data_IF_597063687807
#
_entry.id   IF_597063687807
#
_cell.length_a   1.000
_cell.length_b   1.000
_cell.length_c   1.000
_cell.angle_alpha   90.00
_cell.angle_beta   90.00
_cell.angle_gamma   90.00
#
_symmetry.space_group_name_H-M   'P 1'
#
loop_
_entity.id
_entity.type
_entity.pdbx_description
1 polymer ?
#
# COMPACT_ATOMS: atom_id res chain seq x y z
N UNK A 1 -30.88 -7.67 27.80
CA UNK A 1 -32.40 -8.42 27.78
C UNK A 1 -33.77 -7.95 26.49
N UNK A 2 -34.04 -9.28 25.71
CA UNK A 2 -34.92 -8.60 24.43
C UNK A 2 -36.48 -9.33 25.38
N UNK A 3 -37.05 -8.01 25.52
CA UNK A 3 -38.94 -8.82 25.68
C UNK A 3 -39.73 -8.36 24.72
N UNK A 4 -40.49 -9.37 24.00
CA UNK A 4 -41.37 -9.05 23.08
C UNK A 4 -42.33 -10.19 23.47
N UNK A 5 -43.70 -9.74 23.68
CA UNK A 5 -44.94 -10.58 24.22
C UNK A 5 -45.16 -11.05 25.25
N UNK A 6 -44.64 -10.79 26.44
CA UNK A 6 -44.60 -11.39 28.02
C UNK A 6 -42.99 -12.52 28.09
N UNK A 7 -42.37 -12.59 26.48
CA UNK A 7 -41.25 -13.53 27.12
C UNK A 7 -40.13 -12.64 27.05
N UNK A 8 -39.31 -12.89 27.68
CA UNK A 8 -37.72 -12.45 28.04
C UNK A 8 -36.86 -13.06 27.69
N UNK A 9 -35.73 -12.80 26.98
CA UNK A 9 -34.74 -13.36 26.69
C UNK A 9 -33.36 -12.64 27.50
N UNK A 10 -32.19 -13.42 27.22
CA UNK A 10 -30.95 -12.60 27.69
C UNK A 10 -29.89 -13.12 26.23
N UNK A 11 -29.46 -11.74 25.67
CA UNK A 11 -27.88 -11.73 24.92
C UNK A 11 -26.97 -11.73 25.78
N UNK A 12 -25.99 -12.79 25.95
CA UNK A 12 -25.14 -12.76 26.49
C UNK A 12 -23.85 -11.94 25.81
N UNK A 13 -23.07 -10.83 26.34
CA UNK A 13 -22.03 -10.55 25.92
C UNK A 13 -20.94 -10.15 26.60
N UNK A 14 -19.31 -10.00 25.97
CA UNK A 14 -18.15 -10.35 26.64
C UNK A 14 -17.84 -9.27 26.88
N UNK A 15 -18.80 -8.03 27.28
CA UNK A 15 -18.37 -6.98 27.92
C UNK A 15 -18.19 -7.16 29.56
N UNK A 16 -17.51 -6.63 30.00
CA UNK A 16 -16.89 -6.72 31.49
C UNK A 16 -16.33 -5.50 31.64
N UNK A 17 -17.51 -5.16 32.97
CA UNK A 17 -17.25 -3.68 33.36
C UNK A 17 -17.36 -3.98 35.55
N UNK A 18 -17.01 -3.16 36.02
CA UNK A 18 -17.06 -3.04 37.56
C UNK A 18 -18.57 -3.10 37.92
N UNK A 19 -19.21 -3.24 39.33
CA UNK A 19 -20.28 -2.91 39.58
C UNK A 19 -20.81 -1.23 39.47
N UNK A 20 -19.29 -1.14 40.03
CA UNK A 20 -19.27 1.15 40.13
C UNK A 20 -19.21 1.38 39.10
N UNK A 21 -19.02 0.72 38.12
CA UNK A 21 -18.99 1.59 35.94
C UNK A 21 -20.23 1.41 35.43
N UNK A 22 -21.03 1.19 36.11
CA UNK A 22 -22.64 0.33 35.82
C UNK A 22 -23.82 1.36 36.80
N UNK A 23 -24.62 2.08 35.84
CA UNK A 23 -25.90 2.39 36.54
C UNK A 23 -27.22 1.85 36.29
N UNK A 24 -27.39 0.90 37.74
CA UNK A 24 -28.37 0.16 37.44
C UNK A 24 -30.08 0.86 36.98
N UNK A 25 -30.03 2.23 37.07
CA UNK A 25 -31.12 2.96 36.94
C UNK A 25 -31.32 3.55 35.50
N UNK A 26 -30.44 3.60 35.10
CA UNK A 26 -30.21 3.86 33.42
C UNK A 26 -30.07 2.46 32.58
N UNK A 27 -29.57 1.53 33.16
CA UNK A 27 -29.09 0.54 32.48
C UNK A 27 -27.92 0.91 31.68
N UNK A 28 -26.68 1.40 32.00
CA UNK A 28 -25.89 1.92 30.83
C UNK A 28 -24.06 2.47 31.85
N UNK A 29 -23.64 2.17 31.36
CA UNK A 29 -22.07 2.12 31.75
C UNK A 29 -21.99 3.74 32.17
N UNK A 30 -21.36 3.86 33.56
CA UNK A 30 -20.83 5.30 34.04
C UNK A 30 -19.79 5.95 33.27
N UNK A 31 -20.08 6.67 32.39
CA UNK A 31 -19.02 7.67 31.48
C UNK A 31 -18.30 8.35 32.66
N UNK A 32 -17.02 7.91 33.49
CA UNK A 32 -16.35 8.99 34.68
C UNK A 32 -15.27 9.47 33.45
N UNK A 33 -15.00 11.16 33.98
CA UNK A 33 -14.55 11.86 32.72
C UNK A 33 -13.00 11.49 32.87
N UNK A 34 -12.07 11.26 34.47
CA UNK A 34 -10.72 10.34 33.91
C UNK A 34 -10.64 9.05 34.84
N UNK A 35 -9.89 8.49 33.95
CA UNK A 35 -9.58 6.92 35.03
C UNK A 35 -8.90 6.02 33.58
N UNK A 36 -7.58 5.41 34.13
CA UNK A 36 -7.55 4.26 33.61
C UNK A 36 -8.10 3.31 33.01
N UNK A 37 -9.56 3.51 33.35
CA UNK A 37 -10.83 2.69 32.83
C UNK A 37 -11.54 3.12 31.62
N UNK A 38 -11.27 4.45 31.48
CA UNK A 38 -12.04 5.71 30.98
C UNK A 38 -12.34 5.24 29.50
N UNK A 39 -11.09 5.03 28.55
CA UNK A 39 -11.21 4.56 27.27
C UNK A 39 -11.99 3.38 26.78
N UNK A 40 -11.74 2.18 28.31
CA UNK A 40 -12.30 1.18 28.12
C UNK A 40 -13.81 1.31 28.08
N UNK A 41 -14.35 1.82 29.12
CA UNK A 41 -15.60 1.82 29.40
C UNK A 41 -16.37 2.55 28.21
N UNK A 42 -15.93 3.49 27.76
CA UNK A 42 -16.49 4.62 26.91
C UNK A 42 -16.48 3.19 25.52
N UNK A 43 -15.51 2.45 25.02
CA UNK A 43 -15.98 1.45 23.84
C UNK A 43 -16.71 0.47 24.29
N UNK A 44 -16.50 0.18 25.95
CA UNK A 44 -18.04 -1.13 26.19
C UNK A 44 -19.93 -0.33 25.71
N UNK A 45 -19.68 1.69 26.26
CA UNK A 45 -20.57 2.11 26.12
C UNK A 45 -20.80 2.35 24.57
N UNK A 46 -20.24 2.42 23.69
CA UNK A 46 -20.49 2.00 22.23
C UNK A 46 -20.83 1.04 21.80
N UNK A 47 -20.37 0.19 22.14
CA UNK A 47 -20.60 -1.32 21.98
C UNK A 47 -22.02 -2.03 22.27
N UNK A 48 -22.37 -1.03 23.56
CA UNK A 48 -23.84 -1.72 23.87
C UNK A 48 -24.70 -0.58 23.08
N UNK A 49 -24.37 0.23 22.19
CA UNK A 49 -25.22 0.74 21.78
C UNK A 49 -25.25 0.87 20.49
N UNK A 50 -24.39 0.01 19.84
CA UNK A 50 -24.72 -0.78 18.44
C UNK A 50 -25.14 -1.80 18.54
N UNK A 51 -25.16 -2.72 19.24
CA UNK A 51 -25.97 -3.39 19.53
C UNK A 51 -27.57 -3.51 20.07
N UNK A 52 -28.03 -2.67 21.08
CA UNK A 52 -29.30 -1.75 21.03
C UNK A 52 -29.75 -1.42 19.41
N UNK A 53 -28.62 -0.77 18.60
CA UNK A 53 -29.12 -0.24 17.35
C UNK A 53 -29.45 -1.58 16.25
N UNK A 54 -28.81 -2.65 16.68
CA UNK A 54 -28.99 -3.40 15.45
C UNK A 54 -29.91 -4.55 16.01
N UNK A 55 -30.71 -4.42 16.99
CA UNK A 55 -32.03 -5.09 17.68
C UNK A 55 -32.72 -4.27 17.38
N UNK A 56 -32.84 -3.33 16.84
CA UNK A 56 -33.85 -2.13 17.00
C UNK A 56 -34.10 -2.47 14.86
N UNK A 57 -32.88 -2.38 14.01
CA UNK A 57 -33.50 -3.23 12.67
C UNK A 57 -33.40 -4.28 12.50
N UNK A 58 -33.45 -5.18 13.10
CA UNK A 58 -34.17 -6.59 13.56
C UNK A 58 -35.77 -6.88 13.70
N UNK A 59 -36.27 -5.90 15.02
CA UNK A 59 -37.17 -5.96 15.27
C UNK A 59 -38.12 -4.88 14.63
N UNK A 60 -37.35 -3.44 13.49
CA UNK A 60 -38.29 -3.14 12.70
C UNK A 60 -37.93 -3.84 11.52
N UNK A 61 -36.96 -4.90 11.31
CA UNK A 61 -37.56 -5.32 9.75
C UNK A 61 -38.58 -6.49 9.86
N UNK A 62 -38.39 -7.30 10.88
CA UNK A 62 -39.70 -8.35 11.38
C UNK A 62 -40.68 -7.51 11.13
N UNK A 63 -41.14 -6.41 11.73
CA UNK A 63 -42.61 -5.96 11.83
C UNK A 63 -42.74 -5.46 10.69
N UNK A 64 -41.77 -5.47 9.63
CA UNK A 64 -42.32 -4.78 8.17
C UNK A 64 -42.66 -5.27 7.57
N UNK A 65 -42.56 -6.68 7.89
CA UNK A 65 -42.82 -8.19 7.54
C UNK A 65 -43.94 -8.77 7.42
N UNK A 66 -45.24 -7.61 8.64
CA UNK A 66 -46.25 -8.04 9.00
C UNK A 66 -46.47 -9.86 9.75
N UNK A 67 -45.35 -10.38 9.83
CA UNK A 67 -45.16 -11.70 10.56
C UNK A 67 -45.08 -11.70 11.65
N UNK A 68 -46.26 -12.57 12.39
CA UNK A 68 -45.69 -12.31 13.94
C UNK A 68 -44.28 -12.82 14.23
N UNK A 69 -43.62 -13.14 15.51
CA UNK A 69 -42.34 -13.79 15.50
C UNK A 69 -41.93 -13.28 16.91
N UNK A 70 -41.23 -14.47 17.87
CA UNK A 70 -41.02 -14.66 19.04
C UNK A 70 -39.59 -14.15 19.48
N UNK A 71 -39.61 -13.85 20.65
CA UNK A 71 -37.93 -13.22 21.41
C UNK A 71 -36.77 -14.24 20.59
N UNK A 72 -37.10 -15.63 20.46
CA UNK A 72 -36.15 -16.02 20.74
C UNK A 72 -35.65 -16.21 18.72
N UNK A 73 -36.46 -15.55 17.90
CA UNK A 73 -36.20 -15.19 16.45
C UNK A 73 -35.72 -14.15 16.79
N UNK A 74 -35.82 -12.87 17.24
CA UNK A 74 -34.93 -11.72 17.61
C UNK A 74 -33.36 -12.44 17.64
N UNK A 75 -33.31 -13.25 18.83
CA UNK A 75 -32.13 -13.18 19.58
C UNK A 75 -31.25 -14.39 18.41
N UNK A 76 -32.00 -15.15 17.72
CA UNK A 76 -31.27 -16.39 16.75
C UNK A 76 -31.10 -15.18 15.31
N UNK A 77 -31.74 -13.90 15.02
CA UNK A 77 -31.25 -13.16 13.83
C UNK A 77 -30.36 -12.42 14.28
N UNK A 78 -30.32 -11.77 15.70
CA UNK A 78 -28.92 -10.90 16.56
C UNK A 78 -27.54 -11.65 16.06
N UNK A 79 -28.11 -13.11 16.58
CA UNK A 79 -26.36 -13.94 16.35
C UNK A 79 -25.91 -14.46 14.50
N UNK A 80 -26.84 -14.73 13.79
CA UNK A 80 -27.27 -14.75 12.78
C UNK A 80 -26.73 -13.76 11.74
N UNK A 81 -26.72 -12.48 11.43
CA UNK A 81 -26.24 -10.87 11.38
C UNK A 81 -24.92 -11.18 11.79
N UNK A 82 -24.23 -11.88 12.94
CA UNK A 82 -22.58 -12.23 13.05
C UNK A 82 -22.10 -12.81 12.33
N UNK A 83 -22.60 -13.91 11.46
CA UNK A 83 -22.22 -15.10 10.77
C UNK A 83 -21.83 -14.95 9.56
N UNK A 84 -22.95 -14.38 8.47
CA UNK A 84 -23.13 -14.57 7.60
C UNK A 84 -22.21 -13.43 6.11
N UNK A 85 -21.26 -13.12 7.09
CA UNK A 85 -21.00 -11.60 5.61
C UNK A 85 -18.89 -12.55 5.70
N UNK A 86 -19.17 -12.99 4.34
CA UNK A 86 -18.22 -13.26 3.68
C UNK A 86 -17.16 -12.63 3.61
N UNK A 87 -15.90 -12.54 3.95
CA UNK A 87 -14.61 -12.41 4.04
C UNK A 87 -13.88 -11.88 2.84
N UNK A 88 -14.08 -12.34 1.52
CA UNK A 88 -13.51 -12.32 0.34
C UNK A 88 -14.62 -11.90 -0.28
N UNK A 89 -16.14 -11.88 -0.26
CA UNK A 89 -16.52 -10.58 -0.76
C UNK A 89 -16.79 -9.36 -0.61
N UNK A 90 -16.59 -9.20 0.80
CA UNK A 90 -16.42 -7.92 1.87
C UNK A 90 -15.41 -7.62 1.07
N UNK A 91 -13.79 -7.94 0.57
CA UNK A 91 -12.19 -7.17 0.08
C UNK A 91 -13.01 -7.10 -1.15
N UNK A 92 -13.79 -7.79 -1.95
CA UNK A 92 -13.89 -7.83 -3.46
C UNK A 92 -14.61 -6.08 -3.98
N UNK A 93 -15.88 -5.91 -2.68
CA UNK A 93 -16.65 -4.67 -2.67
C UNK A 93 -15.44 -3.65 -2.19
N UNK A 94 -14.65 -3.80 -1.42
CA UNK A 94 -13.54 -2.73 -1.09
C UNK A 94 -12.70 -2.91 -2.26
N UNK A 95 -12.43 -3.66 -2.95
CA UNK A 95 -11.51 -3.06 -3.83
C UNK A 95 -12.52 -2.48 -5.05
N UNK A 96 -13.79 -2.69 -5.60
CA UNK A 96 -14.31 -1.62 -6.79
C UNK A 96 -14.92 -0.36 -5.75
N UNK A 97 -15.19 -0.52 -4.88
CA UNK A 97 -14.89 1.04 -4.45
C UNK A 97 -13.61 1.61 -4.52
N UNK A 98 -12.83 0.87 -4.53
CA UNK A 98 -11.71 1.45 -4.56
C UNK A 98 -11.24 2.23 -6.27
N UNK A 99 -11.07 0.98 -6.77
CA UNK A 99 -11.33 1.16 -8.16
C UNK A 99 -12.88 2.45 -8.94
N UNK A 100 -13.35 1.85 -8.26
CA UNK A 100 -14.60 3.52 -8.71
C UNK A 100 -13.75 4.75 -7.73
N UNK A 101 -12.98 5.12 -7.48
CA UNK A 101 -12.45 5.83 -6.24
C UNK A 101 -11.44 6.70 -7.33
N UNK A 102 -11.00 5.84 -8.46
CA UNK A 102 -10.05 5.88 -9.34
C UNK A 102 -8.46 5.60 -8.98
N UNK A 103 -8.30 4.68 -7.70
CA UNK A 103 -7.79 4.24 -6.46
C UNK A 103 -7.00 2.60 -6.83
N UNK A 104 -6.59 2.48 -8.67
CA UNK A 104 -6.13 1.28 -9.42
C UNK A 104 -5.04 1.07 -8.71
N UNK A 105 -4.20 1.91 -8.41
CA UNK A 105 -3.26 1.04 -7.93
C UNK A 105 -3.43 0.47 -6.62
N UNK A 106 -4.26 0.99 -5.68
CA UNK A 106 -4.30 0.75 -4.36
C UNK A 106 -5.27 -0.57 -4.66
N UNK A 107 -6.32 -0.96 -5.84
CA UNK A 107 -7.16 -1.45 -5.75
C UNK A 107 -5.87 -3.14 -6.59
N UNK A 108 -5.39 -3.10 -7.34
CA UNK A 108 -4.27 -3.81 -7.18
C UNK A 108 -3.75 -4.68 -6.58
N UNK A 109 -3.30 -3.38 -5.58
CA UNK A 109 -2.63 -4.48 -4.30
C UNK A 109 -3.18 -4.89 -3.43
N UNK A 110 -4.60 -4.68 -3.20
CA UNK A 110 -6.01 -5.22 -2.42
C UNK A 110 -6.15 -6.46 -3.32
N UNK A 111 -6.55 -6.77 -4.32
CA UNK A 111 -6.43 -7.66 -5.29
C UNK A 111 -5.37 -9.22 -5.34
N UNK A 112 -4.16 -8.03 -5.04
CA UNK A 112 -2.81 -9.06 -4.93
C UNK A 112 -2.75 -10.33 -3.73
N UNK A 113 -3.14 -9.29 -2.47
CA UNK A 113 -3.30 -9.70 -1.34
C UNK A 113 -4.36 -10.82 -1.15
N UNK A 114 -5.70 -10.36 -1.71
CA UNK A 114 -6.43 -11.31 -1.61
C UNK A 114 -6.56 -13.03 -2.18
N UNK A 115 -5.56 -12.72 -3.51
CA UNK A 115 -5.46 -13.75 -4.53
C UNK A 115 -4.38 -14.71 -3.40
N UNK A 116 -3.64 -14.33 -2.68
CA UNK A 116 -2.51 -14.71 -1.39
C UNK A 116 -3.21 -15.65 -1.15
N UNK A 117 -4.43 -14.66 -0.17
CA UNK A 117 -5.24 -15.27 0.85
C UNK A 117 -5.79 -16.60 0.18
N UNK A 118 -6.79 -16.02 -0.82
CA UNK A 118 -7.13 -17.64 -0.98
C UNK A 118 -6.86 -18.60 -1.48
N UNK A 119 -5.32 -18.74 -2.25
CA UNK A 119 -4.73 -19.60 -1.99
C UNK A 119 -4.47 -20.43 -0.79
N UNK A 120 -4.20 -19.81 -0.30
CA UNK A 120 -4.06 -20.14 1.33
C UNK A 120 -5.06 -20.78 1.76
N UNK A 121 -6.49 -20.92 1.47
CA UNK A 121 -7.49 -21.08 1.44
C UNK A 121 -8.28 -22.10 0.46
N UNK A 122 -7.22 -22.05 -0.63
CA UNK A 122 -7.72 -23.09 -1.44
C UNK A 122 -8.69 -22.50 -1.92
N UNK A 123 -9.24 -21.78 -2.28
CA UNK A 123 -10.45 -20.79 -2.58
C UNK A 123 -11.32 -21.24 -1.74
N UNK A 124 -11.49 -21.53 -0.48
CA UNK A 124 -12.24 -21.23 0.43
C UNK A 124 -12.52 -20.54 0.73
N UNK A 125 -13.84 -19.67 0.90
CA UNK A 125 -14.30 -18.20 1.77
C UNK A 125 -14.28 -18.86 2.68
N UNK A 126 -14.20 -17.27 3.85
CA UNK A 126 -14.38 -17.42 5.43
C UNK A 126 -15.08 -16.44 5.70
N UNK A 127 -15.99 -16.68 6.72
CA UNK A 127 -16.79 -15.46 7.52
C UNK A 127 -15.91 -14.90 8.31
N UNK A 128 -16.33 -13.33 8.23
CA UNK A 128 -15.40 -12.12 8.81
C UNK A 128 -15.44 -12.53 10.77
N UNK A 129 -16.54 -13.51 11.19
CA UNK A 129 -15.97 -13.67 12.43
C UNK A 129 -15.16 -15.32 12.82
N UNK A 130 -14.89 -15.64 11.66
CA UNK A 130 -13.98 -16.63 12.14
C UNK A 130 -12.55 -16.35 11.74
N UNK A 131 -12.01 -15.61 11.30
CA UNK A 131 -10.86 -14.77 11.32
C UNK A 131 -10.60 -14.34 12.70
N UNK A 132 -9.34 -14.91 13.09
CA UNK A 132 -8.58 -15.21 14.36
C UNK A 132 -7.46 -15.14 14.33
N UNK A 133 -6.50 -14.68 15.67
CA UNK A 133 -5.57 -15.13 15.22
C UNK A 133 -4.79 -16.21 15.11
N UNK A 134 -5.01 -17.32 15.29
CA UNK A 134 -4.27 -18.72 15.20
C UNK A 134 -4.31 -18.59 13.08
N UNK A 135 -5.38 -18.29 12.83
CA UNK A 135 -5.36 -18.35 11.06
C UNK A 135 -5.04 -17.44 10.53
N UNK A 136 -4.57 -16.32 11.28
CA UNK A 136 -3.47 -15.63 10.25
C UNK A 136 -2.05 -15.65 11.09
N UNK A 137 -1.33 -16.26 12.15
CA UNK A 137 -1.03 -17.16 12.02
C UNK A 137 -0.12 -18.01 11.48
N UNK A 138 -1.46 -18.95 10.61
CA UNK A 138 -0.72 -20.00 10.22
C UNK A 138 -1.01 -19.45 8.32
N UNK A 139 -1.65 -18.09 8.01
CA UNK A 139 -1.68 -17.58 6.85
C UNK A 139 0.21 -17.40 6.65
N UNK A 140 0.58 -16.36 7.77
CA UNK A 140 1.86 -16.04 7.82
C UNK A 140 2.90 -17.50 7.75
N UNK A 141 2.67 -17.94 8.54
CA UNK A 141 3.84 -19.53 8.46
C UNK A 141 3.36 -19.93 6.90
N UNK A 142 2.41 -19.86 5.95
CA UNK A 142 2.57 -20.88 4.73
C UNK A 142 3.05 -19.73 3.57
N UNK A 143 3.10 -18.34 4.44
CA UNK A 143 3.91 -17.54 3.34
C UNK A 143 5.48 -17.54 3.11
N UNK A 144 5.70 -17.78 4.64
CA UNK A 144 7.29 -17.91 5.19
C UNK A 144 7.89 -19.50 4.52
N UNK A 145 7.01 -20.52 4.50
CA UNK A 145 7.37 -21.73 3.72
C UNK A 145 7.32 -21.74 2.40
N UNK A 146 6.83 -20.47 1.45
CA UNK A 146 6.43 -20.45 0.12
C UNK A 146 7.50 -19.31 -0.37
N UNK A 147 8.67 -18.91 0.43
CA UNK A 147 9.62 -18.53 0.32
C UNK A 147 9.53 -17.10 -0.07
N UNK A 148 8.31 -16.46 0.61
CA UNK A 148 7.94 -14.93 0.58
C UNK A 148 8.73 -14.23 1.70
N UNK A 149 8.67 -13.33 1.29
CA UNK A 149 9.92 -12.39 1.77
C UNK A 149 9.20 -11.20 2.47
N UNK A 150 9.71 -10.89 3.75
CA UNK A 150 8.97 -10.87 4.88
C UNK A 150 8.19 -9.03 4.94
N UNK A 151 9.08 -8.30 4.32
CA UNK A 151 8.22 -7.32 3.63
C UNK A 151 6.82 -7.52 2.61
N UNK A 152 6.91 -8.16 2.28
CA UNK A 152 5.72 -8.75 1.22
C UNK A 152 4.77 -9.61 2.19
N UNK A 153 5.35 -10.20 2.90
CA UNK A 153 4.16 -11.10 4.34
C UNK A 153 3.65 -9.61 5.04
N UNK A 154 4.10 -8.56 5.27
CA UNK A 154 4.05 -7.39 6.01
C UNK A 154 3.05 -6.91 5.24
N UNK A 155 2.77 -6.93 3.89
CA UNK A 155 2.17 -5.97 3.08
C UNK A 155 0.63 -6.41 3.16
N UNK A 156 1.06 -8.05 3.37
CA UNK A 156 -0.90 -8.69 2.74
C UNK A 156 -1.44 -8.67 4.14
N UNK A 157 -0.24 -8.85 5.46
CA UNK A 157 -1.17 -8.59 6.55
C UNK A 157 -1.87 -7.28 6.89
N UNK A 158 -0.59 -6.30 6.46
CA UNK A 158 -1.30 -4.93 6.85
C UNK A 158 -2.68 -4.95 5.70
N UNK A 159 -2.80 -4.94 5.02
CA UNK A 159 -3.90 -4.93 3.64
C UNK A 159 -5.51 -5.54 4.50
N UNK A 160 -5.06 -6.94 4.57
CA UNK A 160 -6.15 -7.93 5.15
C UNK A 160 -6.45 -7.38 6.49
N UNK A 161 -5.67 -6.82 7.52
CA UNK A 161 -5.97 -5.77 8.57
C UNK A 161 -6.92 -4.25 8.41
N UNK A 162 -6.38 -4.22 7.03
CA UNK A 162 -7.11 -2.68 6.94
C UNK A 162 -8.45 -3.20 6.34
N UNK A 163 -8.54 -4.29 5.71
CA UNK A 163 -10.25 -5.27 5.09
C UNK A 163 -10.77 -5.12 6.51
N UNK A 164 -10.35 -6.00 7.36
CA UNK A 164 -11.17 -6.45 8.84
C UNK A 164 -11.16 -5.43 9.60
N UNK A 165 -10.59 -4.44 9.86
CA UNK A 165 -10.87 -3.55 11.01
C UNK A 165 -11.71 -2.57 10.03
N UNK A 166 -12.48 -2.66 8.35
CA UNK A 166 -13.47 -1.86 8.00
C UNK A 166 -14.73 -2.44 7.73
N UNK A 167 -14.64 -4.06 7.77
CA UNK A 167 -15.36 -4.53 8.17
C UNK A 167 -16.17 -4.06 9.33
N UNK A 168 -15.19 -4.04 10.92
CA UNK A 168 -15.32 -3.44 12.26
C UNK A 168 -16.22 -2.33 12.12
N UNK A 169 -15.53 -1.45 11.63
CA UNK A 169 -15.75 0.36 11.16
C UNK A 169 -17.57 -0.02 10.66
N UNK A 170 -18.02 -0.90 10.24
CA UNK A 170 -19.06 -1.49 9.12
C UNK A 170 -20.02 -2.19 9.96
N UNK A 171 -19.35 -2.19 11.41
CA UNK A 171 -20.46 -3.56 11.99
C UNK A 171 -20.70 -5.00 12.12
N UNK A 172 -20.24 -5.26 10.58
CA UNK A 172 -20.17 -6.80 10.12
C UNK A 172 -19.43 -7.57 10.81
N UNK A 173 -18.31 -7.44 11.98
CA UNK A 173 -17.69 -8.17 12.91
C UNK A 173 -17.63 -7.78 14.16
N UNK A 174 -17.43 -8.42 15.00
CA UNK A 174 -16.51 -7.69 16.50
C UNK A 174 -15.15 -7.40 16.06
N UNK A 175 -14.35 -6.81 16.89
CA UNK A 175 -12.90 -6.55 17.01
C UNK A 175 -12.35 -8.02 17.87
N UNK A 176 -11.76 -8.48 17.15
CA UNK A 176 -11.00 -9.86 17.86
C UNK A 176 -9.67 -9.47 17.71
N UNK A 177 -8.93 -8.61 17.44
CA UNK A 177 -7.60 -8.26 16.71
C UNK A 177 -7.20 -9.24 16.52
N UNK A 178 -6.83 -10.38 14.93
CA UNK A 178 -6.60 -11.35 14.62
C UNK A 178 -5.52 -10.85 13.88
N UNK A 179 -4.68 -10.05 13.85
CA UNK A 179 -3.37 -9.33 13.44
C UNK A 179 -2.67 -8.72 14.47
N UNK A 180 -2.46 -9.49 15.75
CA UNK A 180 -1.86 -9.01 17.13
C UNK A 180 -0.51 -9.69 16.78
N UNK A 181 -0.34 -10.79 16.27
CA UNK A 181 1.07 -11.48 16.48
C UNK A 181 1.23 -11.94 15.29
N UNK A 182 1.33 -11.18 14.13
CA UNK A 182 1.57 -11.56 12.83
C UNK A 182 2.39 -10.09 12.40
N UNK A 183 3.24 -10.55 11.51
CA UNK A 183 4.50 -9.74 10.82
C UNK A 183 2.86 -8.86 10.51
N UNK A 184 3.91 -6.95 10.61
CA UNK A 184 3.14 -6.00 9.92
C UNK A 184 4.26 -4.61 9.91
N UNK A 185 5.60 -5.33 10.14
CA UNK A 185 7.05 -4.31 10.44
C UNK A 185 7.14 -4.22 8.64
N UNK A 186 8.81 -3.39 8.16
CA UNK A 186 9.28 -3.54 7.90
C UNK A 186 10.90 -3.95 7.83
N UNK A 187 10.96 -4.77 6.94
CA UNK A 187 12.11 -5.57 7.07
C UNK A 187 13.14 -4.88 5.96
N UNK A 188 14.85 -4.86 6.53
CA UNK A 188 15.65 -3.84 5.89
C UNK A 188 15.89 -5.26 4.10
N UNK A 189 15.70 -4.04 3.51
CA UNK A 189 16.10 -4.10 2.07
C UNK A 189 17.20 -3.69 1.62
N UNK A 190 18.78 -4.66 1.15
CA UNK A 190 19.62 -4.29 0.29
C UNK A 190 20.01 -3.29 -0.30
N UNK A 191 20.31 -1.79 -0.33
CA UNK A 191 20.05 -0.72 -1.67
C UNK A 191 21.10 -1.27 -2.92
N UNK A 192 20.76 -0.99 -3.73
CA UNK A 192 21.69 -1.37 -5.10
C UNK A 192 21.77 0.34 -5.67
N UNK A 193 22.46 0.95 -5.11
CA UNK A 193 23.26 2.20 -5.61
C UNK A 193 24.44 1.64 -6.70
N UNK A 194 24.24 2.79 -7.66
CA UNK A 194 26.06 2.03 -8.56
C UNK A 194 26.56 3.53 -8.48
N UNK A 195 28.08 3.09 -7.98
CA UNK A 195 28.95 4.17 -8.37
C UNK A 195 29.25 5.36 -9.35
N UNK A 196 29.29 6.29 -9.76
CA UNK A 196 29.26 7.52 -11.07
C UNK A 196 30.19 6.92 -11.77
N UNK A 197 31.50 5.77 -11.68
CA UNK A 197 32.14 5.35 -12.89
C UNK A 197 31.40 4.10 -13.64
N UNK A 198 30.51 3.55 -12.59
CA UNK A 198 29.47 2.52 -13.53
C UNK A 198 28.40 3.03 -13.96
N UNK A 199 27.60 4.04 -13.43
CA UNK A 199 26.95 5.30 -14.27
C UNK A 199 28.00 5.57 -16.12
N UNK A 200 29.02 6.31 -15.67
CA UNK A 200 29.60 6.62 -16.94
C UNK A 200 29.72 5.27 -17.92
N UNK A 201 30.27 4.01 -17.71
CA UNK A 201 30.28 3.60 -18.17
C UNK A 201 29.03 2.80 -19.02
N UNK A 202 27.67 2.69 -18.29
CA UNK A 202 26.47 2.42 -18.91
C UNK A 202 26.02 3.25 -19.71
N UNK A 203 26.64 4.63 -19.91
CA UNK A 203 26.41 5.83 -20.89
C UNK A 203 27.10 5.12 -22.19
N UNK A 204 28.30 4.68 -21.90
CA UNK A 204 29.12 4.52 -23.05
C UNK A 204 28.79 3.19 -23.88
N UNK A 205 27.98 2.69 -23.49
CA UNK A 205 27.58 1.03 -24.17
C UNK A 205 27.64 1.14 -25.45
N UNK A 206 27.82 0.66 -26.25
CA UNK A 206 27.79 0.87 -27.35
C UNK A 206 26.67 -0.18 -27.89
N UNK A 207 25.16 0.28 -28.11
CA UNK A 207 24.37 -0.24 -28.28
C UNK A 207 23.68 -0.03 -29.86
N UNK A 208 23.01 -1.14 -30.41
CA UNK A 208 21.93 -0.60 -31.58
C UNK A 208 21.18 0.28 -31.71
N UNK A 209 21.26 1.59 -32.62
CA UNK A 209 20.64 2.69 -32.20
C UNK A 209 19.33 2.25 -32.17
N UNK A 210 17.96 3.02 -31.00
CA UNK A 210 16.79 2.82 -31.32
C UNK A 210 16.65 1.51 -30.64
N UNK A 211 17.18 0.34 -30.16
CA UNK A 211 17.17 -0.89 -30.07
C UNK A 211 16.56 -1.03 -28.43
N UNK A 212 15.60 -1.73 -28.46
CA UNK A 212 15.08 -1.98 -26.73
C UNK A 212 16.35 -1.38 -25.65
N UNK A 213 17.47 -2.23 -26.28
CA UNK A 213 18.47 -2.09 -25.14
C UNK A 213 18.98 -0.70 -25.34
N UNK A 214 18.80 0.20 -25.98
CA UNK A 214 19.30 1.29 -26.48
C UNK A 214 18.15 2.56 -25.77
N UNK A 215 16.97 1.74 -25.65
CA UNK A 215 15.65 2.56 -25.19
C UNK A 215 16.00 2.32 -23.26
N UNK A 216 16.04 1.29 -23.15
CA UNK A 216 16.24 0.85 -21.80
C UNK A 216 17.31 1.70 -21.26
N UNK A 217 18.61 1.82 -21.39
CA UNK A 217 19.73 2.65 -21.43
C UNK A 217 18.76 4.19 -21.26
N UNK A 218 18.81 4.76 -22.16
CA UNK A 218 18.83 5.78 -22.24
C UNK A 218 17.31 6.51 -20.80
N UNK A 219 16.78 5.60 -21.03
CA UNK A 219 15.36 5.42 -20.05
C UNK A 219 15.89 5.82 -18.75
N UNK A 220 16.90 4.56 -18.18
CA UNK A 220 17.94 4.70 -16.99
C UNK A 220 18.64 6.08 -16.65
N UNK A 221 19.46 6.43 -17.74
CA UNK A 221 20.23 7.50 -17.68
C UNK A 221 18.89 8.66 -17.38
N UNK A 222 18.26 8.87 -18.21
CA UNK A 222 17.47 10.22 -18.28
C UNK A 222 16.46 10.51 -17.08
N UNK A 223 16.36 8.84 -15.73
CA UNK A 223 15.91 8.85 -14.67
C UNK A 223 16.72 9.31 -13.85
N UNK A 224 18.54 9.07 -14.06
CA UNK A 224 19.57 9.77 -13.72
C UNK A 224 19.94 11.04 -13.24
N UNK A 225 19.63 11.29 -14.67
CA UNK A 225 19.36 13.40 -14.76
C UNK A 225 18.54 14.11 -13.94
N UNK A 226 17.29 13.20 -13.77
CA UNK A 226 16.20 14.03 -13.69
C UNK A 226 16.30 13.55 -11.84
N UNK A 227 16.99 13.33 -10.99
CA UNK A 227 17.06 13.11 -9.60
C UNK A 227 16.51 12.11 -9.38
N UNK A 228 16.59 10.92 -10.06
CA UNK A 228 15.95 9.39 -9.70
C UNK A 228 14.46 9.72 -10.06
N UNK A 229 14.03 10.09 -11.12
CA UNK A 229 12.72 10.34 -11.58
C UNK A 229 12.04 9.52 -11.33
N UNK A 230 10.86 9.02 -11.05
CA UNK A 230 10.20 7.82 -10.91
C UNK A 230 9.95 7.37 -12.51
N UNK A 231 9.87 5.89 -12.50
CA UNK A 231 9.22 5.84 -14.42
C UNK A 231 7.87 6.03 -14.74
N UNK A 232 6.81 5.63 -13.70
CA UNK A 232 5.64 6.57 -13.75
C UNK A 232 5.64 8.03 -13.81
N UNK A 233 6.36 8.54 -13.35
CA UNK A 233 6.21 10.14 -13.73
C UNK A 233 7.05 10.58 -14.63
N UNK A 234 7.81 9.84 -15.66
CA UNK A 234 8.69 10.03 -16.62
C UNK A 234 7.40 9.61 -17.68
N UNK A 235 6.86 8.56 -17.90
CA UNK A 235 6.08 8.18 -18.39
C UNK A 235 4.77 9.19 -18.90
N UNK A 236 4.34 9.82 -17.77
CA UNK A 236 3.58 10.53 -17.64
C UNK A 236 3.81 12.27 -17.90
N UNK A 237 5.60 12.58 -18.14
CA UNK A 237 5.65 13.90 -18.98
C UNK A 237 4.83 14.66 -19.70
N UNK A 238 4.46 15.91 -20.03
CA UNK A 238 4.33 16.25 -21.00
C UNK A 238 5.11 17.26 -21.70
N UNK A 239 5.11 17.37 -22.97
CA UNK A 239 5.84 18.71 -23.63
C UNK A 239 5.77 19.97 -23.17
N UNK A 240 4.31 20.36 -22.69
CA UNK A 240 4.12 21.70 -21.83
C UNK A 240 4.83 22.16 -20.28
N UNK A 241 5.19 20.55 -19.87
CA UNK A 241 6.24 20.48 -18.65
C UNK A 241 7.49 21.11 -18.37
N UNK A 242 8.11 21.22 -19.99
CA UNK A 242 9.21 21.87 -20.17
C UNK A 242 8.88 23.23 -20.86
N UNK A 243 9.77 24.19 -19.78
CA UNK A 243 9.24 25.21 -20.87
C UNK A 243 10.67 25.94 -19.97
N UNK A 244 11.21 27.59 -20.93
CA UNK A 244 12.12 28.19 -20.55
C UNK A 244 14.05 27.55 -19.68
N UNK A 245 13.71 26.44 -20.11
CA UNK A 245 14.93 25.49 -19.83
C UNK A 245 14.73 24.86 -18.60
N UNK A 246 12.99 24.45 -18.04
CA UNK A 246 12.92 24.22 -16.59
C UNK A 246 12.17 23.26 -16.89
N UNK A 247 12.13 22.06 -16.47
CA UNK A 247 11.11 20.89 -16.34
C UNK A 247 10.72 20.80 -14.72
N UNK A 248 9.42 21.32 -15.18
CA UNK A 248 8.44 21.34 -13.89
C UNK A 248 6.77 20.22 -13.95
N UNK A 249 7.44 19.56 -12.90
CA UNK A 249 6.29 18.46 -12.81
C UNK A 249 5.75 18.16 -11.52
N UNK A 250 4.52 17.49 -11.41
CA UNK A 250 4.07 17.10 -10.00
C UNK A 250 4.60 16.07 -10.00
N UNK A 251 5.36 15.26 -8.94
CA UNK A 251 5.40 13.89 -8.61
C UNK A 251 4.01 13.06 -7.74
N UNK A 252 3.61 12.06 -8.80
CA UNK A 252 1.96 11.58 -8.88
C UNK A 252 2.14 10.73 -7.27
N UNK A 253 3.41 10.14 -6.71
CA UNK A 253 3.41 9.60 -5.73
C UNK A 253 2.83 10.28 -4.49
N UNK A 254 3.26 11.58 -4.45
CA UNK A 254 3.73 12.66 -3.05
C UNK A 254 2.52 13.86 -3.34
N UNK A 255 2.61 14.60 -4.69
CA UNK A 255 1.77 15.49 -5.04
C UNK A 255 2.67 16.59 -4.98
N UNK A 256 4.40 16.55 -4.96
CA UNK A 256 4.94 17.24 -4.68
C UNK A 256 5.60 17.90 -5.98
N UNK A 257 5.55 19.26 -6.03
CA UNK A 257 5.98 20.53 -6.82
C UNK A 257 7.39 20.23 -7.42
N UNK A 258 8.17 19.87 -8.41
CA UNK A 258 9.33 19.26 -8.54
C UNK A 258 9.78 20.54 -9.85
N UNK A 259 10.81 21.18 -9.79
CA UNK A 259 11.49 21.71 -10.36
C UNK A 259 13.24 21.56 -11.54
N UNK A 260 13.54 21.37 -12.30
CA UNK A 260 14.63 20.73 -12.92
C UNK A 260 15.22 21.18 -13.84
N UNK A 261 16.43 21.86 -13.66
CA UNK A 261 16.73 22.85 -14.92
C UNK A 261 17.38 22.05 -15.76
N UNK A 262 16.86 21.70 -17.27
CA UNK A 262 16.95 21.39 -17.86
C UNK A 262 18.63 21.32 -18.48
N UNK A 263 19.17 19.76 -18.78
CA UNK A 263 20.46 19.93 -19.11
C UNK A 263 20.37 19.44 -20.85
N UNK A 264 21.71 19.47 -21.31
CA UNK A 264 22.14 19.29 -22.58
C UNK A 264 21.75 17.44 -22.65
N UNK A 265 22.47 16.51 -21.81
CA UNK A 265 22.18 15.40 -21.54
C UNK A 265 21.03 14.91 -21.79
N UNK A 266 19.93 15.68 -20.96
CA UNK A 266 18.08 15.35 -20.90
C UNK A 266 17.83 15.26 -22.47
N UNK A 267 18.62 17.05 -23.46
CA UNK A 267 18.40 16.90 -24.80
C UNK A 267 18.71 15.40 -25.38
N UNK A 268 20.01 15.61 -25.39
CA UNK A 268 20.47 14.24 -26.46
C UNK A 268 19.43 13.02 -26.03
N UNK A 269 18.92 12.58 -25.13
CA UNK A 269 17.85 11.81 -25.25
C UNK A 269 16.40 11.76 -25.87
N UNK A 270 16.20 13.24 -25.71
CA UNK A 270 14.59 13.63 -26.48
C UNK A 270 15.13 12.94 -27.88
N UNK A 271 16.33 14.32 -28.63
CA UNK A 271 16.34 13.64 -29.88
C UNK A 271 16.51 12.95 -30.24
N UNK A 272 17.30 11.44 -29.75
CA UNK A 272 17.33 10.42 -30.49
C UNK A 272 15.89 9.31 -31.10
N UNK A 273 14.67 10.17 -30.60
CA UNK A 273 13.54 9.90 -30.83
C UNK A 273 12.59 10.30 -31.59
N UNK A 274 12.19 10.04 -32.26
CA UNK A 274 11.22 11.00 -32.95
C UNK A 274 9.75 11.62 -32.06
N UNK A 275 9.81 12.81 -32.40
CA UNK A 275 9.06 13.48 -31.96
C UNK A 275 7.46 12.75 -31.20
N UNK A 276 6.84 11.95 -30.39
CA UNK A 276 5.77 11.92 -30.22
C UNK A 276 4.50 12.93 -30.49
N UNK A 277 3.29 12.08 -31.29
CA UNK A 277 2.22 12.56 -32.11
C UNK A 277 1.18 13.26 -30.56
N UNK A 278 1.30 12.66 -29.72
CA UNK A 278 0.72 12.88 -28.58
C UNK A 278 1.31 13.67 -27.46
N UNK A 279 0.91 14.88 -26.61
CA UNK A 279 1.04 15.59 -25.51
C UNK A 279 2.41 15.04 -24.91
N UNK A 280 2.69 13.93 -24.75
CA UNK A 280 3.88 13.10 -23.47
C UNK A 280 5.12 13.32 -24.33
N UNK A 281 6.14 13.89 -23.32
CA UNK A 281 7.75 14.25 -23.49
C UNK A 281 8.57 13.10 -24.05
N UNK A 282 8.28 11.85 -23.52
CA UNK A 282 8.97 10.71 -23.49
C UNK A 282 8.31 9.49 -24.13
N UNK A 283 8.58 8.80 -25.46
CA UNK A 283 8.19 7.90 -25.73
C UNK A 283 7.77 6.38 -25.30
N UNK A 284 7.43 6.68 -24.10
CA UNK A 284 6.80 5.81 -23.30
C UNK A 284 4.96 5.33 -23.44
N UNK A 285 4.49 6.24 -23.34
CA UNK A 285 3.37 6.35 -23.97
C UNK A 285 3.33 6.65 -25.21
N UNK A 286 2.42 6.29 -26.30
CA UNK A 286 2.23 6.49 -27.65
C UNK A 286 1.13 6.87 -28.00
N UNK A 287 -0.01 6.55 -27.67
CA UNK A 287 -1.20 6.70 -27.63
C UNK A 287 -1.92 7.03 -26.77
N UNK A 288 -3.19 7.73 -26.46
CA UNK A 288 -4.10 7.89 -25.41
C UNK A 288 -5.05 7.09 -24.99
N UNK A 289 -4.99 6.02 -25.73
CA UNK A 289 -5.57 5.12 -25.59
C UNK A 289 -4.95 3.34 -24.54
N UNK A 290 -5.52 3.30 -23.22
CA UNK A 290 -4.90 2.48 -22.19
C UNK A 290 -3.33 2.83 -22.10
N UNK A 291 -3.40 4.23 -21.53
CA UNK A 291 -1.94 4.21 -21.18
C UNK A 291 -1.32 3.51 -20.35
N UNK A 292 -2.29 3.17 -19.19
CA UNK A 292 -1.86 2.64 -18.09
C UNK A 292 -0.50 1.05 -18.22
N UNK A 293 -1.88 0.19 -19.35
CA UNK A 293 -1.34 -0.90 -19.97
C UNK A 293 0.10 -0.47 -20.79
N UNK A 294 0.18 0.69 -21.88
CA UNK A 294 1.20 0.94 -22.27
C UNK A 294 2.30 1.31 -21.72
N UNK A 295 2.16 2.16 -20.10
CA UNK A 295 3.30 2.26 -19.14
C UNK A 295 3.67 1.21 -18.96
N UNK A 296 2.67 -0.01 -18.34
CA UNK A 296 3.31 -1.54 -17.38
C UNK A 296 4.02 -2.44 -18.43
N UNK A 297 3.31 -2.13 -19.42
CA UNK A 297 4.10 -3.06 -20.35
C UNK A 297 5.81 -2.11 -20.98
N UNK A 298 5.88 -1.27 -21.05
CA UNK A 298 7.16 -0.42 -21.08
C UNK A 298 8.03 -0.67 -19.80
N UNK A 299 7.70 -0.44 -18.76
CA UNK A 299 8.29 -0.65 -17.12
C UNK A 299 9.02 -2.22 -17.41
N UNK A 300 7.94 -3.00 -17.47
CA UNK A 300 8.22 -4.53 -17.61
C UNK A 300 9.53 -4.44 -18.86
N UNK A 301 9.29 -4.42 -19.87
CA UNK A 301 10.15 -4.32 -21.07
C UNK A 301 11.94 -3.60 -20.74
N UNK A 302 11.45 -2.66 -19.95
CA UNK A 302 12.80 -1.51 -19.73
C UNK A 302 13.62 -2.08 -18.91
N UNK A 303 12.85 -2.92 -17.56
CA UNK A 303 13.26 -3.55 -16.69
C UNK A 303 14.19 -4.85 -16.54
N UNK A 304 13.85 -5.45 -18.09
CA UNK A 304 14.20 -7.01 -18.59
C UNK A 304 15.09 -6.84 -19.16
N UNK A 305 15.19 -5.39 -20.17
CA UNK A 305 16.06 -5.04 -20.44
C UNK A 305 17.93 -4.11 -19.49
N UNK A 306 17.42 -3.91 -18.87
CA UNK A 306 18.15 -3.65 -17.96
C UNK A 306 18.67 -4.52 -17.28
N UNK A 307 18.23 -5.67 -17.04
CA UNK A 307 18.81 -6.41 -16.14
C UNK A 307 19.78 -7.49 -17.58
N UNK A 308 19.56 -7.15 -18.92
CA UNK A 308 20.42 -7.73 -19.72
C UNK A 308 21.88 -6.75 -19.87
N UNK A 309 21.80 -5.39 -19.63
CA UNK A 309 22.61 -4.77 -19.64
C UNK A 309 23.49 -4.67 -18.28
N UNK A 310 23.00 -5.35 -17.38
CA UNK A 310 23.47 -5.62 -15.84
C UNK A 310 24.44 -6.93 -16.34
N UNK A 311 23.96 -7.84 -17.22
CA UNK A 311 25.19 -9.04 -17.08
C UNK A 311 26.24 -8.82 -18.35
N UNK A 312 26.11 -8.24 -19.43
CA UNK A 312 27.21 -7.52 -20.34
C UNK A 312 27.65 -6.64 -19.68
N UNK A 313 27.70 -5.89 -18.72
CA UNK A 313 28.22 -4.82 -17.66
C UNK A 313 29.75 -5.78 -16.63
N UNK A 314 29.00 -7.04 -16.41
CA UNK A 314 29.54 -7.60 -15.74
C UNK A 314 28.92 -7.23 -14.11
N UNK A 315 27.73 -6.93 -13.78
CA UNK A 315 27.39 -5.88 -12.56
C UNK A 315 26.58 -7.43 -11.68
N UNK A 316 27.56 -7.32 -10.54
CA UNK A 316 26.90 -8.74 -9.36
C UNK A 316 25.55 -8.33 -9.33
N UNK A 317 24.86 -7.01 -9.57
CA UNK A 317 23.41 -6.87 -8.96
C UNK A 317 22.73 -6.61 -10.18
N UNK A 318 21.41 -6.90 -10.21
CA UNK A 318 20.45 -6.83 -11.31
C UNK A 318 19.73 -5.07 -11.13
N UNK A 319 20.24 -4.56 -12.77
CA UNK A 319 20.09 -3.40 -12.74
C UNK A 319 18.31 -2.98 -12.83
N UNK A 320 17.63 -2.43 -12.44
CA UNK A 320 16.39 -1.69 -12.44
C UNK A 320 15.85 -0.41 -12.84
N UNK A 321 14.85 0.01 -13.22
CA UNK A 321 14.77 1.78 -13.01
C UNK A 321 14.81 2.47 -11.46
N UNK A 322 14.86 1.14 -10.30
CA UNK A 322 14.73 2.23 -9.64
C UNK A 322 16.00 2.30 -8.85
N UNK A 323 17.31 1.53 -9.28
CA UNK A 323 18.60 1.88 -9.24
C UNK A 323 18.91 2.81 -9.95
N UNK A 324 18.67 3.69 -10.78
CA UNK A 324 18.87 5.03 -11.10
C UNK A 324 18.63 5.90 -9.76
N UNK A 325 17.53 6.12 -9.21
CA UNK A 325 17.19 6.46 -8.26
C UNK A 325 17.83 6.19 -6.90
N UNK A 326 18.31 5.39 -6.69
CA UNK A 326 19.54 4.47 -5.67
C UNK A 326 20.87 5.41 -5.64
N UNK A 327 21.30 5.19 -6.98
CA UNK A 327 21.88 5.86 -7.64
C UNK A 327 22.41 7.52 -7.16
N UNK A 328 21.82 7.99 -7.93
CA UNK A 328 21.47 9.56 -8.01
C UNK A 328 21.67 10.03 -6.02
N UNK A 329 20.41 9.17 -5.72
CA UNK A 329 20.99 9.83 -3.85
C UNK A 329 22.34 9.24 -3.45
N UNK A 330 22.97 8.19 -3.46
CA UNK A 330 24.21 7.91 -3.18
C UNK A 330 25.51 8.55 -3.56
N UNK A 331 24.93 8.92 -4.65
CA UNK A 331 26.45 9.84 -5.08
C UNK A 331 25.94 11.44 -4.48
N UNK A 332 24.70 11.93 -4.79
CA UNK A 332 24.61 13.17 -4.41
C UNK A 332 25.20 13.24 -2.91
N UNK A 333 24.71 12.14 -1.89
CA UNK A 333 25.67 11.91 -0.80
C UNK A 333 26.93 11.64 -0.53
N UNK A 334 27.63 11.07 -1.31
CA UNK A 334 29.20 11.27 -1.54
C UNK A 334 29.86 12.16 -1.73
N UNK A 335 29.11 13.23 -2.32
CA UNK A 335 29.47 14.81 -2.45
C UNK A 335 28.93 15.78 -1.98
N UNK A 336 28.55 15.01 -0.23
CA UNK A 336 28.38 16.21 0.60
C UNK A 336 27.80 16.82 0.50
N UNK A 337 26.53 16.25 -0.32
CA UNK A 337 24.95 17.32 -0.15
C UNK A 337 24.14 17.56 1.09
N UNK A 338 23.63 18.26 1.13
CA UNK A 338 23.24 18.11 2.47
C UNK A 338 21.67 17.07 2.47
N UNK A 339 21.20 16.38 3.41
CA UNK A 339 20.59 15.21 3.57
C UNK A 339 18.81 16.08 3.32
N UNK A 340 18.88 17.32 3.58
CA UNK A 340 17.36 18.28 3.06
C UNK A 340 17.43 18.62 1.62
N UNK A 341 18.72 18.76 0.85
CA UNK A 341 18.39 19.34 -0.54
C UNK A 341 18.43 18.05 -1.33
N UNK A 342 18.77 16.71 -1.08
CA UNK A 342 18.98 15.40 -1.31
C UNK A 342 17.23 15.00 -1.11
N UNK A 343 16.58 15.13 -0.13
CA UNK A 343 15.32 15.04 0.15
C UNK A 343 14.16 15.91 -1.00
N UNK A 344 14.58 16.88 -0.82
CA UNK A 344 13.56 18.04 -1.69
C UNK A 344 14.05 17.83 -3.11
N UNK A 345 15.28 17.63 -3.07
CA UNK A 345 15.46 17.43 -5.09
C UNK A 345 14.70 15.87 -5.49
N UNK A 346 14.21 14.93 -4.67
CA UNK A 346 14.03 13.73 -4.66
C UNK A 346 12.12 13.67 -4.52
N UNK A 347 11.97 14.78 -3.84
CA UNK A 347 10.31 14.79 -3.77
C UNK A 347 9.92 14.05 -2.80
N UNK A 348 10.55 13.69 -1.83
CA UNK A 348 9.77 13.05 -0.51
C UNK A 348 9.46 13.82 0.56
N UNK A 349 8.55 13.13 1.03
CA UNK A 349 7.91 14.02 2.05
C UNK A 349 7.94 14.43 3.11
N UNK A 350 9.21 13.58 3.74
CA UNK A 350 10.15 13.76 4.72
C UNK A 350 11.74 13.62 4.69
N UNK A 351 12.55 13.69 5.43
CA UNK A 351 14.02 13.82 5.51
C UNK A 351 14.32 12.23 5.96
N UNK A 352 13.28 12.08 7.10
CA UNK A 352 13.47 10.17 7.43
C UNK A 352 13.59 9.25 6.31
N UNK A 353 12.17 9.45 5.48
CA UNK A 353 12.18 8.62 4.43
C UNK A 353 13.95 8.38 3.54
N UNK A 354 14.55 9.76 3.57
CA UNK A 354 15.23 9.82 2.79
C UNK A 354 16.42 9.55 3.56
N UNK A 355 16.51 9.53 4.67
CA UNK A 355 17.59 8.83 5.91
C UNK A 355 17.07 7.65 5.81
N UNK A 356 16.07 6.71 5.51
CA UNK A 356 15.79 5.14 5.91
C UNK A 356 16.41 5.18 4.45
N UNK A 357 15.84 5.87 2.98
CA UNK A 357 16.33 5.67 1.91
C UNK A 357 18.40 5.22 1.98
N UNK A 358 19.13 6.42 2.56
CA UNK A 358 20.43 6.25 2.60
C UNK A 358 21.55 5.58 3.85
N UNK A 359 20.30 5.30 4.46
CA UNK A 359 21.10 4.35 5.47
C UNK A 359 21.77 2.86 5.05
N UNK A 360 21.50 2.41 4.35
CA UNK A 360 22.28 1.15 4.00
C UNK A 360 23.45 0.96 3.12
N UNK A 361 23.62 2.29 2.82
CA UNK A 361 24.19 2.60 1.61
C UNK A 361 25.81 3.21 2.69
N UNK A 362 26.24 3.12 4.06
CA UNK A 362 26.63 3.71 4.57
C UNK A 362 28.28 2.91 5.52
N UNK A 363 28.10 1.03 4.75
CA UNK A 363 29.21 0.39 5.28
C UNK A 363 30.43 0.73 4.69
N UNK A 364 30.40 1.36 3.48
CA UNK A 364 31.90 2.02 3.06
C UNK A 364 32.35 2.71 2.74
N UNK A 365 31.50 3.93 3.93
CA UNK A 365 32.40 5.15 4.44
C UNK A 365 32.52 4.57 6.05
N UNK A 366 31.72 3.64 6.91
CA UNK A 366 32.63 3.27 8.07
C UNK A 366 34.01 2.53 7.57
N UNK A 367 34.03 2.18 6.51
CA UNK A 367 35.13 1.26 6.23
C UNK A 367 36.35 2.45 6.27
N UNK A 368 36.19 3.01 5.30
CA UNK A 368 37.02 4.29 4.82
C UNK A 368 37.19 5.42 6.51
N UNK A 369 36.40 5.23 7.25
CA UNK A 369 36.88 5.72 8.63
C UNK A 369 37.66 5.19 9.31
N UNK A 370 37.73 4.50 9.17
CA UNK A 370 38.89 3.03 10.10
C UNK A 370 40.18 2.86 9.32
N UNK A 371 40.32 2.98 8.04
CA UNK A 371 41.75 3.84 7.36
C UNK A 371 42.18 4.87 7.50
#
# INVERSE_FOLDING_TARGET
>A
FVTHRRAVRQITTDYKVFPHEWDNKQSRPILAPTGERTTVIQTIAQRIRRDINRLDKIINSLNCNKREFATDEIVKLFHETEREASFFEFMEEVILQLERLGKERTAENYTTALNSFKRFRNGNDIMLNEIDSDLMTEYEAYLKSHGVAMNTVSFYNRILRAVYNRAVEKEMTVQRYPFKHVYTGIDKTVKRALPLKIIKRIKKLDLPLKSSLDFARDMFLFSFYTRGMSFIDMAYLKKKDLQNGILSYRRRKTGQQLFIKWEKSMQEIIDKYPANENSYLLPIIKTDRNERLQYKNALRLVNNKLKEISVSTGLQSKLTMYVSRHSWASIAKSQNIPLSVISAGMGHDSENTTRIYLASLDNSMIDKANE
#
